data_IF_718512834667
#
_entry.id   IF_718512834667
#
_cell.length_a   1.000
_cell.length_b   1.000
_cell.length_c   1.000
_cell.angle_alpha   90.00
_cell.angle_beta   90.00
_cell.angle_gamma   90.00
#
_symmetry.space_group_name_H-M   'P 1'
#
loop_
_entity.id
_entity.type
_entity.pdbx_description
1 polymer ?
#
# COMPACT_ATOMS: atom_id res chain seq x y z
N UNK A 1 19.69 -11.15 -11.81
CA UNK A 1 20.48 -11.97 -13.14
C UNK A 1 20.82 -13.60 -13.20
N UNK A 2 20.78 -14.05 -11.70
CA UNK A 2 20.69 -15.58 -12.01
C UNK A 2 19.14 -16.14 -12.44
N UNK A 3 17.98 -15.89 -11.85
CA UNK A 3 17.05 -16.20 -12.72
C UNK A 3 17.01 -15.91 -14.47
N UNK A 4 17.14 -14.52 -14.05
CA UNK A 4 16.80 -14.31 -15.81
C UNK A 4 18.21 -15.38 -16.91
N UNK A 5 18.87 -15.52 -16.56
CA UNK A 5 20.08 -16.46 -17.28
C UNK A 5 19.71 -17.68 -17.30
N UNK A 6 19.62 -18.67 -16.07
CA UNK A 6 19.78 -19.54 -15.67
C UNK A 6 18.03 -20.40 -16.04
N UNK A 7 16.98 -19.58 -15.98
CA UNK A 7 15.25 -20.09 -16.27
C UNK A 7 15.01 -21.21 -15.28
N UNK A 8 15.67 -21.37 -14.32
CA UNK A 8 15.02 -22.09 -13.25
C UNK A 8 13.42 -21.55 -12.79
N UNK A 9 13.18 -22.63 -12.23
CA UNK A 9 11.78 -22.37 -11.90
C UNK A 9 11.85 -22.30 -10.33
N UNK A 10 10.74 -20.77 -10.02
CA UNK A 10 10.84 -20.28 -8.76
C UNK A 10 9.63 -20.84 -7.71
N UNK A 11 9.63 -21.51 -6.94
CA UNK A 11 8.52 -21.33 -6.05
C UNK A 11 8.04 -20.19 -5.10
N UNK A 12 6.56 -20.40 -4.58
CA UNK A 12 6.24 -18.77 -4.01
C UNK A 12 6.82 -18.76 -2.81
N UNK A 13 7.14 -19.40 -2.16
CA UNK A 13 7.79 -19.30 -0.92
C UNK A 13 8.95 -18.84 -0.61
N UNK A 14 9.93 -19.67 -2.19
CA UNK A 14 11.33 -18.27 -2.56
C UNK A 14 11.36 -17.28 -2.63
N UNK A 15 9.97 -17.12 -3.88
CA UNK A 15 9.44 -15.69 -4.40
C UNK A 15 9.19 -14.52 -3.16
N UNK A 16 8.74 -15.00 -2.19
CA UNK A 16 8.18 -14.29 -0.67
C UNK A 16 9.92 -14.23 0.16
N UNK A 17 10.86 -15.05 0.13
CA UNK A 17 11.77 -15.02 0.74
C UNK A 17 12.65 -13.99 0.41
N UNK A 18 12.72 -13.74 -1.46
CA UNK A 18 13.40 -13.05 -1.79
C UNK A 18 12.67 -11.66 -2.11
N UNK A 19 11.30 -11.18 -1.24
CA UNK A 19 10.78 -10.13 -1.33
C UNK A 19 10.42 -9.80 -2.79
N UNK A 20 9.99 -10.39 -3.61
CA UNK A 20 9.46 -10.26 -4.93
C UNK A 20 7.99 -10.43 -4.86
N UNK A 21 7.49 -10.96 -4.00
CA UNK A 21 6.00 -10.82 -3.11
C UNK A 21 6.06 -10.81 -2.08
N UNK A 22 5.08 -10.40 -1.41
CA UNK A 22 4.13 -10.02 -0.12
C UNK A 22 4.06 -10.90 0.78
N UNK A 23 3.20 -11.84 0.25
CA UNK A 23 2.65 -12.68 0.87
C UNK A 23 2.59 -13.97 0.08
N UNK A 24 2.47 -15.16 0.92
CA UNK A 24 2.33 -16.60 0.12
C UNK A 24 1.03 -17.25 1.08
N UNK A 25 0.06 -17.97 0.32
CA UNK A 25 -1.10 -19.05 1.15
C UNK A 25 -1.04 -19.92 0.32
N UNK A 26 -2.09 -21.35 0.95
CA UNK A 26 -2.17 -22.39 0.15
C UNK A 26 -3.25 -21.83 -0.98
N UNK A 27 -3.27 -23.07 -2.06
CA UNK A 27 -3.90 -22.62 -3.29
C UNK A 27 -5.50 -21.92 -3.46
N UNK A 28 -6.11 -22.96 -2.31
CA UNK A 28 -7.70 -23.30 -1.99
C UNK A 28 -7.97 -21.96 -1.49
N UNK A 29 -7.16 -21.10 -0.70
CA UNK A 29 -7.25 -19.87 0.19
C UNK A 29 -7.07 -18.36 -0.34
N UNK A 30 -6.20 -18.40 -1.97
CA UNK A 30 -5.81 -17.42 -2.25
C UNK A 30 -6.71 -16.55 -2.93
N UNK A 31 -7.76 -16.99 -3.86
CA UNK A 31 -9.02 -16.21 -3.90
C UNK A 31 -9.41 -15.14 -2.80
N UNK A 32 -9.91 -16.41 -1.49
CA UNK A 32 -10.69 -15.36 -0.82
C UNK A 32 -9.87 -14.84 0.11
N UNK A 33 -8.65 -14.89 0.10
CA UNK A 33 -7.43 -14.10 0.93
C UNK A 33 -7.17 -12.82 0.21
N UNK A 34 -6.91 -12.94 -0.86
CA UNK A 34 -6.84 -11.87 -1.94
C UNK A 34 -8.09 -11.15 -2.01
N UNK A 35 -9.83 -11.32 -2.09
CA UNK A 35 -10.89 -10.52 -1.99
C UNK A 35 -10.65 -10.46 -0.68
N UNK A 36 -10.34 -10.94 0.61
CA UNK A 36 -10.70 -10.26 1.87
C UNK A 36 -9.37 -8.78 2.63
N UNK A 37 -8.62 -9.17 1.94
CA UNK A 37 -7.29 -7.94 2.13
C UNK A 37 -8.14 -6.39 0.68
N UNK A 38 -8.70 -6.98 -0.45
CA UNK A 38 -9.47 -5.75 -1.80
C UNK A 38 -10.65 -4.88 -0.87
N UNK A 39 -11.28 -5.78 -0.07
CA UNK A 39 -12.50 -5.19 0.99
C UNK A 39 -12.13 -4.60 1.99
N UNK A 40 -10.65 -5.12 2.41
CA UNK A 40 -10.09 -4.54 3.60
C UNK A 40 -9.40 -3.26 2.98
N UNK A 41 -8.34 -2.80 2.00
CA UNK A 41 -8.06 -1.79 1.42
C UNK A 41 -9.06 -0.88 1.33
N UNK A 42 -10.58 -1.08 0.71
CA UNK A 42 -11.45 -0.16 -0.23
C UNK A 42 -12.67 0.30 1.25
N UNK A 43 -11.71 -0.16 2.35
CA UNK A 43 -12.45 0.61 3.87
C UNK A 43 -11.52 1.49 4.42
N UNK A 44 -10.10 1.16 4.08
CA UNK A 44 -9.14 2.22 4.62
C UNK A 44 -9.21 3.61 3.88
N UNK A 45 -8.47 4.56 4.13
CA UNK A 45 -8.94 6.18 3.59
C UNK A 45 -7.89 6.22 2.06
N UNK A 46 -8.77 5.79 1.25
CA UNK A 46 -8.39 5.19 -0.29
C UNK A 46 -7.65 6.19 -1.23
N UNK A 47 -7.83 7.69 -1.00
CA UNK A 47 -7.48 8.73 -1.36
C UNK A 47 -6.07 9.10 -0.65
N UNK A 48 -5.40 8.52 0.59
CA UNK A 48 -4.20 8.40 1.26
C UNK A 48 -3.57 7.34 0.95
N UNK A 49 -4.46 5.74 0.19
CA UNK A 49 -3.42 4.89 -0.25
C UNK A 49 -3.01 5.08 -1.44
N UNK A 50 -4.12 5.72 -2.09
CA UNK A 50 -3.55 6.46 -3.42
C UNK A 50 -2.23 7.34 -3.32
N UNK A 51 -2.41 8.18 -2.42
CA UNK A 51 -0.89 8.89 -2.69
C UNK A 51 0.65 8.56 -1.85
N UNK A 52 0.25 7.09 -0.93
CA UNK A 52 1.08 6.54 -0.76
C UNK A 52 1.42 5.53 -2.13
N UNK A 53 1.15 4.84 -2.84
CA UNK A 53 1.36 4.27 -3.64
C UNK A 53 2.08 4.73 -5.18
N UNK A 54 1.26 6.47 -5.33
CA UNK A 54 2.40 7.35 -6.11
C UNK A 54 3.49 6.90 -5.47
N UNK A 55 3.71 7.80 -4.53
CA UNK A 55 4.90 8.52 -3.77
C UNK A 55 6.24 7.00 -4.11
N UNK A 56 5.73 5.68 -3.54
CA UNK A 56 6.61 4.86 -3.79
C UNK A 56 6.74 4.82 -5.19
N UNK A 57 5.57 4.53 -6.28
CA UNK A 57 6.28 4.24 -7.56
C UNK A 57 7.27 5.26 -8.13
N UNK A 58 7.21 6.55 -7.30
CA UNK A 58 8.00 7.39 -7.98
C UNK A 58 9.94 7.37 -7.39
N UNK A 59 9.70 6.82 -6.01
CA UNK A 59 10.82 6.87 -5.25
C UNK A 59 12.14 6.37 -5.86
N UNK A 60 11.38 5.17 -6.85
CA UNK A 60 12.62 4.52 -7.56
C UNK A 60 13.64 5.18 -8.68
N UNK A 61 13.22 6.66 -9.46
CA UNK A 61 14.08 7.11 -10.08
C UNK A 61 14.36 8.88 -9.56
N UNK A 62 13.40 9.27 -8.40
CA UNK A 62 13.19 10.74 -7.58
C UNK A 62 15.21 10.79 -6.87
N UNK A 63 15.50 11.95 -6.93
CA UNK A 63 16.64 11.68 -5.83
C UNK A 63 15.77 12.22 -4.50
N UNK A 64 16.53 12.07 -3.52
CA UNK A 64 16.25 12.40 -2.03
C UNK A 64 15.62 13.73 -1.73
N UNK A 65 16.38 14.27 -2.26
CA UNK A 65 15.36 15.61 -2.54
C UNK A 65 13.81 15.99 -3.17
N UNK A 66 13.72 15.48 -4.07
CA UNK A 66 12.79 15.50 -5.14
C UNK A 66 11.53 14.72 -4.14
N UNK A 67 11.97 13.64 -3.54
CA UNK A 67 11.38 12.34 -3.22
C UNK A 67 10.46 13.23 -2.16
N UNK A 68 11.22 14.00 -1.38
CA UNK A 68 10.99 14.55 0.38
C UNK A 68 10.02 15.58 -0.10
N UNK A 69 9.91 16.35 -1.49
CA UNK A 69 9.53 17.28 -1.73
C UNK A 69 8.12 17.06 -2.35
N UNK A 70 7.59 15.80 -3.08
CA UNK A 70 6.70 15.38 -3.20
C UNK A 70 5.88 14.62 -2.07
N UNK A 71 6.40 13.97 -1.34
CA UNK A 71 5.83 13.58 0.02
C UNK A 71 5.20 14.90 1.08
N UNK A 72 6.23 15.66 1.23
CA UNK A 72 5.49 17.06 1.83
C UNK A 72 4.68 17.21 1.34
N UNK A 73 4.46 17.51 -0.32
CA UNK A 73 3.25 17.61 -0.71
C UNK A 73 1.46 16.75 -0.65
N UNK A 74 1.89 15.58 -0.93
CA UNK A 74 0.94 14.32 -0.54
C UNK A 74 0.76 14.74 0.76
N UNK A 75 1.45 14.73 1.59
CA UNK A 75 0.71 15.00 3.09
C UNK A 75 0.03 16.02 3.30
N UNK A 76 0.52 17.53 2.86
CA UNK A 76 -0.45 18.56 2.52
C UNK A 76 -1.75 18.05 2.03
N UNK A 77 -1.83 17.26 1.14
CA UNK A 77 -2.55 17.36 0.31
C UNK A 77 -3.96 15.88 1.03
N UNK A 78 -3.19 15.30 1.88
CA UNK A 78 -4.01 13.76 2.64
C UNK A 78 -4.61 14.83 3.42
N UNK A 79 -3.69 15.77 4.75
CA UNK A 79 -4.23 16.29 5.54
C UNK A 79 -5.08 17.24 5.28
N UNK A 80 -5.87 17.76 4.06
CA UNK A 80 -7.06 18.22 3.89
C UNK A 80 -8.49 17.22 2.93
N UNK A 81 -8.02 15.95 3.25
CA UNK A 81 -9.28 15.39 3.10
C UNK A 81 -9.99 15.29 3.91
N UNK A 82 -11.30 14.81 3.67
CA UNK A 82 -12.26 14.67 4.54
C UNK A 82 -12.01 13.37 5.76
N UNK A 83 -11.10 12.47 5.25
CA UNK A 83 -11.05 11.16 5.92
C UNK A 83 -9.63 11.08 6.99
N UNK A 84 -8.62 12.45 6.73
CA UNK A 84 -7.98 12.85 7.42
C UNK A 84 -8.26 13.50 8.88
N UNK A 85 -9.59 14.48 8.52
CA UNK A 85 -9.94 14.50 9.67
C UNK A 85 -11.33 13.72 10.65
N UNK A 86 -12.01 13.40 9.67
CA UNK A 86 -12.62 11.72 10.49
C UNK A 86 -11.55 10.66 10.95
N UNK A 87 -10.34 10.64 10.83
CA UNK A 87 -9.48 9.99 11.15
C UNK A 87 -8.71 10.56 12.60
N UNK A 88 -8.61 11.65 12.47
CA UNK A 88 -7.85 12.61 14.02
C UNK A 88 -9.47 12.26 14.68
N UNK A 89 -11.04 12.35 14.32
CA UNK A 89 -11.80 12.47 15.10
C UNK A 89 -11.87 11.35 16.05
N UNK A 90 -12.08 10.21 14.97
CA UNK A 90 -12.44 8.74 15.09
C UNK A 90 -11.33 8.48 16.59
N UNK A 91 -10.08 8.89 16.26
CA UNK A 91 -8.74 8.22 17.27
C UNK A 91 -8.88 8.97 18.57
N UNK A 92 -9.34 10.39 18.40
CA UNK A 92 -9.41 11.12 19.93
C UNK A 92 -10.87 10.40 20.69
N UNK A 93 -11.74 9.98 19.91
CA UNK A 93 -13.12 9.77 20.79
C UNK A 93 -13.07 8.18 21.01
N UNK A 94 -11.71 7.56 20.30
CA UNK A 94 -11.74 6.09 20.64
C UNK A 94 -12.88 5.44 19.85
N UNK A 95 -13.00 5.60 18.63
CA UNK A 95 -14.22 5.10 17.96
C UNK A 95 -13.19 4.59 16.36
N UNK A 96 -13.80 3.34 15.63
CA UNK A 96 -13.92 3.22 14.32
C UNK A 96 -13.90 4.83 13.47
N UNK A 97 -12.87 4.68 12.77
CA UNK A 97 -13.07 5.75 11.63
C UNK A 97 -14.34 5.00 10.57
N UNK A 98 -14.85 6.03 10.31
CA UNK A 98 -15.84 5.84 8.62
C UNK A 98 -15.11 6.60 7.46
N UNK A 99 -14.33 6.06 6.49
CA UNK A 99 -13.71 6.94 5.51
C UNK A 99 -14.15 6.60 4.58
N UNK A 100 -14.20 7.65 3.82
CA UNK A 100 -15.34 7.79 2.31
C UNK A 100 -14.15 8.08 1.04
N UNK A 101 -13.04 8.39 1.40
CA UNK A 101 -12.39 8.36 0.04
C UNK A 101 -11.69 9.61 -0.69
N UNK A 102 -12.34 10.85 0.54
CA UNK A 102 -12.34 12.06 0.08
C UNK A 102 -11.82 13.03 1.21
#
# INVERSE_FOLDING_TARGET
>A
MGLALLGNQLSAEQAHEWGMIWQVVDDETLADTAQQLARHLATQPTFGLGLIKQAINSAETNTLDTQLDLERDYQRLAGRSADYREGVSAFLAKRSPQFTGK
#
